data_IF_749663211157
#
_entry.id   IF_749663211157
#
_cell.length_a   1.000
_cell.length_b   1.000
_cell.length_c   1.000
_cell.angle_alpha   90.00
_cell.angle_beta   90.00
_cell.angle_gamma   90.00
#
_symmetry.space_group_name_H-M   'P 1'
#
loop_
_entity.id
_entity.type
_entity.pdbx_description
1 polymer ?
#
# COMPACT_ATOMS: atom_id res chain seq x y z
N UNK A 1 -16.13 9.06 -22.79
CA UNK A 1 -16.12 8.04 -21.68
C UNK A 1 -15.70 9.14 -20.75
N UNK A 2 -17.42 9.26 -19.73
CA UNK A 2 -17.47 9.67 -18.56
C UNK A 2 -17.06 8.70 -17.49
N UNK A 3 -16.34 9.08 -16.18
CA UNK A 3 -16.07 7.97 -15.18
C UNK A 3 -17.00 8.17 -14.55
N UNK A 4 -17.39 7.43 -13.26
CA UNK A 4 -18.47 7.87 -12.31
C UNK A 4 -17.26 7.85 -10.88
N UNK A 5 -17.67 8.52 -10.23
CA UNK A 5 -17.01 8.51 -8.60
C UNK A 5 -17.64 8.16 -8.13
N UNK A 6 -19.04 7.96 -7.90
CA UNK A 6 -19.72 6.89 -6.73
C UNK A 6 -18.62 5.70 -7.08
N UNK A 7 -18.60 5.29 -7.93
CA UNK A 7 -18.63 3.84 -8.75
C UNK A 7 -16.75 3.23 -7.79
N UNK A 8 -16.02 4.54 -8.13
CA UNK A 8 -14.67 4.75 -8.39
C UNK A 8 -14.19 4.50 -7.14
N UNK A 9 -15.08 5.77 -5.91
CA UNK A 9 -14.67 5.15 -4.09
C UNK A 9 -15.47 3.98 -3.64
N UNK A 10 -16.26 3.16 -4.56
CA UNK A 10 -16.75 1.79 -4.03
C UNK A 10 -15.97 1.15 -4.50
N UNK A 11 -15.20 0.94 -5.20
CA UNK A 11 -13.76 0.36 -5.82
C UNK A 11 -12.06 0.04 -4.73
N UNK A 12 -12.68 1.33 -4.42
CA UNK A 12 -11.11 1.95 -3.52
C UNK A 12 -11.44 1.00 -2.34
N UNK A 13 -12.66 1.16 -1.94
CA UNK A 13 -13.00 0.38 -0.68
C UNK A 13 -13.11 -1.20 -1.14
N UNK A 14 -13.66 -1.97 -2.06
CA UNK A 14 -13.60 -3.12 -2.80
C UNK A 14 -12.41 -3.73 -2.48
N UNK A 15 -11.46 -3.00 -3.46
CA UNK A 15 -9.97 -3.18 -3.54
C UNK A 15 -9.12 -3.21 -2.57
N UNK A 16 -9.56 -3.03 -0.45
CA UNK A 16 -9.30 -3.09 0.18
C UNK A 16 -8.43 -1.59 0.56
N UNK A 17 -7.95 -0.85 -0.27
CA UNK A 17 -7.31 0.44 -0.50
C UNK A 17 -6.88 1.14 0.81
N UNK A 18 -8.86 1.13 1.41
CA UNK A 18 -8.69 2.13 2.66
C UNK A 18 -8.11 1.20 3.85
N UNK A 19 -7.81 0.25 3.62
CA UNK A 19 -6.99 -0.55 5.00
C UNK A 19 -6.03 0.37 5.39
N UNK A 20 -4.69 0.20 4.45
CA UNK A 20 -3.61 1.28 4.25
C UNK A 20 -3.74 2.68 3.69
N UNK A 21 -4.37 2.80 2.66
CA UNK A 21 -4.32 4.30 2.31
C UNK A 21 -5.31 5.31 2.62
N UNK A 22 -4.45 6.50 2.68
CA UNK A 22 -5.81 7.49 3.22
C UNK A 22 -6.29 8.42 1.49
N UNK A 23 -7.03 8.75 1.60
CA UNK A 23 -7.81 9.79 0.70
C UNK A 23 -8.20 10.58 0.65
N UNK A 24 -8.81 12.03 0.36
CA UNK A 24 -9.28 12.92 0.86
C UNK A 24 -9.93 13.12 2.65
N UNK A 25 -8.85 12.83 3.18
CA UNK A 25 -8.96 12.87 4.97
C UNK A 25 -10.20 11.19 5.22
N UNK A 26 -9.92 10.67 4.53
CA UNK A 26 -10.72 9.08 4.58
C UNK A 26 -9.36 7.87 4.57
N UNK A 27 -9.26 7.09 5.52
CA UNK A 27 -8.80 5.89 5.63
C UNK A 27 -7.62 5.59 6.71
N UNK A 28 -6.99 4.43 5.84
CA UNK A 28 -5.36 4.76 6.82
C UNK A 28 -4.40 5.15 6.67
N UNK A 29 -3.02 5.05 7.23
CA UNK A 29 -2.38 5.74 7.93
C UNK A 29 -0.68 4.66 7.62
N UNK A 30 -0.93 3.38 7.44
CA UNK A 30 -0.04 2.38 7.32
C UNK A 30 0.76 2.68 5.79
N UNK A 31 -0.05 2.93 4.91
CA UNK A 31 0.50 3.40 3.70
C UNK A 31 0.75 4.85 2.83
N UNK A 32 1.23 5.14 1.74
CA UNK A 32 1.09 6.60 1.52
C UNK A 32 -0.58 7.45 1.66
N UNK A 33 -0.23 8.30 1.59
CA UNK A 33 -1.69 9.13 1.27
C UNK A 33 -1.91 9.29 -0.20
N UNK A 34 -2.68 9.16 -0.66
CA UNK A 34 -2.86 9.01 -1.97
C UNK A 34 -3.67 10.56 -2.33
N UNK A 35 -3.98 11.24 -1.60
CA UNK A 35 -4.59 12.70 -2.04
C UNK A 35 -4.04 13.41 -3.26
N UNK A 36 -2.77 13.30 -3.18
CA UNK A 36 -1.98 14.20 -4.40
C UNK A 36 -1.66 13.18 -5.03
N UNK A 37 -1.79 12.08 -5.24
CA UNK A 37 -1.12 11.06 -6.32
C UNK A 37 -1.24 11.42 -7.87
N UNK A 38 -2.59 11.61 -8.04
CA UNK A 38 -2.51 12.30 -9.60
C UNK A 38 -1.87 13.51 -10.31
N UNK A 39 -1.15 14.19 -9.37
CA UNK A 39 -0.39 15.52 -9.69
C UNK A 39 1.37 14.99 -10.19
N UNK A 40 1.78 13.29 -9.11
CA UNK A 40 2.84 13.16 -9.32
C UNK A 40 3.04 12.16 -9.97
N UNK A 41 2.08 11.10 -10.31
CA UNK A 41 2.10 10.35 -11.15
C UNK A 41 1.08 10.25 -12.64
N UNK A 42 1.14 9.57 -13.92
CA UNK A 42 0.72 9.39 -14.55
C UNK A 42 -0.70 8.18 -14.51
N UNK A 43 -1.76 7.92 -15.12
CA UNK A 43 -2.20 6.76 -14.58
C UNK A 43 -2.08 5.35 -14.99
N UNK A 44 -0.99 5.15 -16.11
CA UNK A 44 0.36 4.26 -16.66
C UNK A 44 0.93 3.91 -15.05
N UNK A 45 1.50 4.39 -14.29
CA UNK A 45 2.17 4.45 -13.42
C UNK A 45 1.52 4.06 -12.16
N UNK A 46 0.62 4.42 -12.17
CA UNK A 46 -0.66 4.36 -10.92
C UNK A 46 -0.94 2.87 -10.81
N UNK A 47 -1.47 2.17 -12.20
CA UNK A 47 -2.24 0.95 -12.60
C UNK A 47 -1.11 0.21 -11.97
N UNK A 48 0.17 0.45 -12.41
CA UNK A 48 0.72 -0.63 -12.97
C UNK A 48 1.73 -0.66 -11.29
N UNK A 49 1.34 0.42 -10.57
CA UNK A 49 1.86 0.36 -9.18
C UNK A 49 0.93 0.02 -8.21
N UNK A 50 -0.54 -1.01 -8.53
CA UNK A 50 -1.31 -1.73 -8.14
C UNK A 50 -1.06 -2.78 -8.63
N UNK A 51 -1.10 -3.24 -10.12
CA UNK A 51 -0.82 -4.28 -10.74
C UNK A 51 0.45 -5.53 -10.23
N UNK A 52 1.51 -4.97 -10.03
CA UNK A 52 2.63 -5.01 -9.42
C UNK A 52 3.72 -3.94 -8.55
N UNK A 53 3.30 -4.28 -7.33
CA UNK A 53 3.58 -3.13 -6.16
C UNK A 53 5.18 -3.45 -5.48
N UNK A 54 5.18 -4.83 -6.59
CA UNK A 54 6.91 -4.52 -6.08
C UNK A 54 8.04 -4.27 -7.00
N UNK A 55 7.42 -3.38 -8.09
CA UNK A 55 8.59 -2.99 -9.10
C UNK A 55 9.07 -1.43 -8.48
N UNK A 56 8.26 -1.00 -7.68
CA UNK A 56 8.80 0.18 -7.18
C UNK A 56 8.57 0.43 -5.91
N UNK A 57 8.94 0.63 -4.96
CA UNK A 57 8.90 0.68 -3.59
C UNK A 57 9.37 1.87 -3.22
N UNK A 58 8.68 2.96 -2.26
CA UNK A 58 8.97 3.81 -1.98
C UNK A 58 9.70 3.50 -0.55
N UNK A 59 11.11 4.11 -0.21
CA UNK A 59 12.00 4.07 0.91
C UNK A 59 11.39 4.17 1.76
N UNK A 60 10.42 4.82 2.28
CA UNK A 60 9.57 4.93 3.62
C UNK A 60 8.64 4.10 4.09
N UNK A 61 7.97 3.62 2.87
CA UNK A 61 7.41 2.19 3.27
C UNK A 61 7.59 0.47 2.90
N UNK A 62 9.10 0.76 2.33
CA UNK A 62 9.37 -0.83 1.98
C UNK A 62 10.16 -1.66 3.19
N UNK A 63 9.76 -2.89 3.22
CA UNK A 63 10.08 -3.75 4.17
C UNK A 63 11.69 -4.42 4.02
N UNK A 64 11.87 -5.09 5.19
CA UNK A 64 13.24 -5.73 5.15
C UNK A 64 12.85 -7.28 5.24
N UNK A 65 13.75 -8.27 5.03
CA UNK A 65 14.00 -9.38 5.56
C UNK A 65 15.39 -9.80 6.37
N UNK A 66 14.35 -10.02 7.47
CA UNK A 66 14.82 -10.26 8.99
C UNK A 66 15.56 -11.97 9.23
N UNK A 67 17.03 -11.85 8.84
CA UNK A 67 17.09 -13.58 8.75
C UNK A 67 17.50 -13.52 10.74
N UNK A 68 16.96 -14.75 11.62
CA UNK A 68 17.39 -14.99 12.20
C UNK A 68 18.18 -16.25 12.65
N UNK A 69 18.96 -15.82 14.09
CA UNK A 69 19.99 -17.58 14.14
C UNK A 69 19.27 -18.37 14.44
N UNK A 70 18.37 -19.42 14.44
CA UNK A 70 17.59 -20.50 14.79
C UNK A 70 16.71 -20.69 12.87
N UNK A 71 18.06 -20.21 11.71
CA UNK A 71 17.39 -20.46 10.42
C UNK A 71 16.33 -19.81 9.72
N UNK A 72 15.03 -19.62 10.89
CA UNK A 72 14.04 -18.54 10.18
C UNK A 72 14.43 -17.05 9.69
N UNK A 73 13.28 -16.68 8.66
CA UNK A 73 13.50 -15.81 8.12
C UNK A 73 11.45 -14.89 8.25
N UNK A 74 11.78 -14.07 8.33
CA UNK A 74 10.48 -12.19 8.48
C UNK A 74 10.76 -11.79 7.83
N UNK A 75 9.74 -11.12 6.81
CA UNK A 75 10.05 -10.57 6.20
C UNK A 75 8.38 -9.30 6.63
N UNK A 76 8.96 -8.13 7.14
CA UNK A 76 7.69 -6.87 7.15
C UNK A 76 8.58 -5.62 7.71
N UNK A 77 7.91 -4.40 7.75
CA UNK A 77 8.06 -2.96 7.75
C UNK A 77 8.64 -2.98 9.48
N UNK A 78 10.03 -2.50 9.59
CA UNK A 78 9.69 -1.81 11.11
C UNK A 78 9.11 -0.74 11.48
N UNK A 79 8.05 -0.76 12.46
CA UNK A 79 7.42 -0.09 12.88
C UNK A 79 8.06 0.73 14.12
N UNK A 80 9.33 0.32 14.99
CA UNK A 80 9.63 0.61 16.00
C UNK A 80 10.97 -0.17 16.56
N UNK A 81 11.98 0.92 16.94
CA UNK A 81 13.08 -0.22 17.58
C UNK A 81 13.07 0.29 18.86
N UNK A 82 12.83 -0.38 19.83
CA UNK A 82 13.90 0.06 21.34
C UNK A 82 14.26 -0.93 22.33
N UNK A 83 15.10 -0.94 23.00
CA UNK A 83 15.95 -2.17 24.35
C UNK A 83 16.44 -2.76 23.03
N UNK A 84 17.25 -2.74 22.24
CA UNK A 84 17.41 -3.43 21.34
C UNK A 84 16.40 -4.57 21.13
N UNK A 85 15.51 -4.14 20.62
CA UNK A 85 14.19 -4.89 19.97
C UNK A 85 13.62 -4.28 18.61
N UNK A 86 13.35 -4.88 17.69
CA UNK A 86 12.53 -4.49 16.33
C UNK A 86 11.41 -5.01 16.37
N UNK A 87 10.49 -3.88 16.52
CA UNK A 87 9.03 -4.19 16.55
C UNK A 87 8.87 -4.25 14.90
N UNK A 88 8.51 -5.61 14.18
CA UNK A 88 7.67 -5.61 13.02
C UNK A 88 6.69 -6.04 12.49
N UNK A 89 6.21 -5.46 11.59
CA UNK A 89 4.62 -5.50 11.07
C UNK A 89 5.17 -6.55 10.25
N UNK A 90 4.29 -7.56 10.19
CA UNK A 90 4.79 -8.35 9.10
C UNK A 90 3.62 -9.05 7.90
N UNK A 91 1.91 -7.88 8.41
CA UNK A 91 0.63 -7.81 7.80
C UNK A 91 0.24 -6.67 7.90
N UNK A 92 0.47 -5.95 6.94
CA UNK A 92 -0.17 -4.38 6.78
C UNK A 92 -1.79 -4.67 6.71
N UNK A 93 -2.34 -5.84 6.69
CA UNK A 93 -3.87 -5.15 6.80
C UNK A 93 -4.29 -5.59 7.93
N UNK A 94 -3.08 -5.74 9.30
CA UNK A 94 -3.61 -5.69 10.66
C UNK A 94 -2.17 -4.60 11.14
N UNK A 95 -2.64 -3.55 10.93
CA UNK A 95 -1.37 -2.68 11.33
C UNK A 95 -1.01 -2.56 12.82
N UNK A 96 -2.22 -3.27 13.54
CA UNK A 96 -1.60 -3.02 15.13
C UNK A 96 -0.98 -4.78 15.47
N UNK A 97 -0.58 -5.40 14.63
CA UNK A 97 -0.08 -6.73 15.16
C UNK A 97 1.48 -6.61 14.79
N UNK A 98 2.40 -6.87 16.14
CA UNK A 98 3.41 -6.61 15.96
C UNK A 98 4.15 -7.83 16.70
N UNK A 99 5.25 -7.98 15.59
CA UNK A 99 6.27 -9.40 15.72
C UNK A 99 7.22 -8.69 16.69
N UNK A 100 7.82 -8.82 17.78
CA UNK A 100 9.29 -8.13 18.34
C UNK A 100 10.44 -9.05 18.24
N UNK A 101 11.37 -8.85 17.55
CA UNK A 101 12.64 -9.22 17.15
C UNK A 101 13.71 -9.02 18.09
N UNK A 102 14.64 -9.52 18.65
CA UNK A 102 15.38 -9.21 19.83
C UNK A 102 16.88 -9.05 18.22
N UNK A 103 17.65 -8.22 18.50
CA UNK A 103 19.15 -7.89 17.81
C UNK A 103 19.88 -8.60 17.83
N UNK A 104 20.06 -9.76 19.11
CA UNK A 104 20.65 -10.53 19.84
C UNK A 104 20.66 -11.96 18.80
N UNK A 105 19.36 -12.21 18.27
CA UNK A 105 18.82 -13.04 17.15
C UNK A 105 18.46 -13.03 16.12
N UNK A 106 19.58 -12.08 15.40
CA UNK A 106 18.84 -11.52 14.16
C UNK A 106 21.08 -11.88 13.63
N UNK A 107 20.81 -12.47 11.82
CA UNK A 107 21.99 -12.74 11.52
C UNK A 107 22.05 -11.64 10.48
N UNK A 108 21.02 -10.87 9.92
CA UNK A 108 20.88 -10.04 9.16
C UNK A 108 19.77 -9.45 9.07
N UNK A 109 19.62 -7.97 8.41
CA UNK A 109 18.58 -7.41 8.04
C UNK A 109 18.69 -6.71 6.07
N UNK A 110 17.99 -6.87 5.74
CA UNK A 110 18.60 -6.54 4.25
C UNK A 110 16.87 -6.27 3.37
N UNK A 111 17.06 -4.83 2.94
CA UNK A 111 16.01 -4.48 2.05
C UNK A 111 14.83 -5.48 0.94
N UNK A 112 14.07 -5.81 1.48
CA UNK A 112 13.28 -6.77 0.47
C UNK A 112 12.81 -6.40 -0.94
N UNK A 113 12.49 -7.32 -1.70
CA UNK A 113 11.93 -6.40 -2.89
C UNK A 113 10.26 -6.97 -3.04
N UNK A 114 10.09 -7.57 -1.82
CA UNK A 114 8.30 -7.87 -1.68
C UNK A 114 8.01 -6.60 -1.17
N UNK A 115 6.83 -6.01 -1.96
CA UNK A 115 6.28 -5.30 -1.23
C UNK A 115 5.10 -5.28 -0.34
N UNK A 116 5.12 -4.62 0.66
CA UNK A 116 4.27 -4.73 1.70
C UNK A 116 1.97 -4.95 1.51
N UNK A 117 2.24 -3.77 0.10
CA UNK A 117 0.95 -3.99 -0.20
C UNK A 117 0.74 -5.28 -1.58
N UNK A 118 -0.09 -5.80 -0.96
CA UNK A 118 -0.82 -7.51 -1.97
C UNK A 118 -1.03 -7.39 -3.45
N UNK A 119 0.02 -8.03 -4.44
CA UNK A 119 -0.95 -7.92 -5.49
C UNK A 119 -2.31 -8.76 -5.53
N UNK A 120 -3.02 -8.00 -6.52
CA UNK A 120 -4.50 -8.73 -7.25
C UNK A 120 -5.75 -8.02 -6.67
N UNK A 121 -5.48 -7.16 -5.64
CA UNK A 121 -6.41 -6.37 -5.38
C UNK A 121 -7.28 -6.10 -6.30
N UNK A 122 -7.33 -5.70 -7.47
CA UNK A 122 -8.38 -5.14 -8.57
C UNK A 122 -8.79 -6.32 -9.59
N UNK A 123 -8.28 -7.96 -9.06
CA UNK A 123 -8.50 -8.76 -9.89
C UNK A 123 -10.19 -9.26 -10.25
N UNK A 124 -11.18 -8.95 -9.13
CA UNK A 124 -12.50 -9.09 -9.37
C UNK A 124 -13.26 -7.64 -9.90
N UNK A 125 -12.13 -7.05 -10.54
CA UNK A 125 -13.11 -5.78 -11.16
C UNK A 125 -13.01 -5.73 -12.71
N UNK A 126 -14.04 -5.37 -13.08
CA UNK A 126 -14.03 -5.30 -14.24
C UNK A 126 -13.32 -3.82 -15.15
N UNK A 127 -13.20 -3.63 -16.31
CA UNK A 127 -12.38 -2.63 -17.02
C UNK A 127 -13.41 -1.45 -16.27
N UNK A 128 -14.53 -1.20 -16.62
CA UNK A 128 -14.89 0.26 -16.22
C UNK A 128 -14.81 0.11 -14.72
N UNK A 129 -14.71 -0.73 -13.87
CA UNK A 129 -14.67 -0.26 -12.46
C UNK A 129 -13.25 0.02 -12.03
N UNK A 130 -11.94 -0.25 -12.94
CA UNK A 130 -10.74 -0.12 -13.08
C UNK A 130 -10.88 1.34 -13.13
N UNK A 131 -11.18 1.83 -14.47
CA UNK A 131 -11.12 3.16 -15.17
C UNK A 131 -11.82 4.26 -14.27
N UNK A 132 -12.86 3.36 -13.08
CA UNK A 132 -13.77 4.66 -12.35
C UNK A 132 -12.70 4.42 -11.00
N UNK A 133 -11.86 3.58 -10.49
CA UNK A 133 -11.35 3.25 -9.84
C UNK A 133 -9.51 4.55 -10.11
N UNK A 134 -9.03 4.99 -11.28
CA UNK A 134 -8.08 5.24 -11.51
C UNK A 134 -8.44 6.79 -11.58
N UNK A 135 -9.67 7.15 -11.75
CA UNK A 135 -10.29 8.53 -11.96
C UNK A 135 -10.59 9.23 -10.64
N UNK A 136 -10.67 7.91 -9.72
CA UNK A 136 -10.96 8.59 -8.53
C UNK A 136 -9.25 9.04 -7.72
N UNK A 137 -8.72 7.88 -8.08
CA UNK A 137 -7.36 8.43 -7.47
C UNK A 137 -6.54 9.37 -8.20
N UNK A 138 -6.91 9.39 -9.33
CA UNK A 138 -6.13 10.80 -10.29
C UNK A 138 -6.76 12.22 -9.36
N UNK A 139 -8.36 12.14 -9.52
CA UNK A 139 -8.96 13.28 -8.81
C UNK A 139 -8.81 13.45 -7.32
N UNK A 140 -7.92 12.51 -6.51
CA UNK A 140 -7.51 12.57 -5.57
C UNK A 140 -8.78 12.11 -4.63
N UNK A 141 -9.38 11.54 -4.61
CA UNK A 141 -11.26 11.44 -4.24
C UNK A 141 -12.09 12.99 -3.99
N UNK A 142 -11.81 13.73 -4.96
CA UNK A 142 -12.81 15.17 -4.97
C UNK A 142 -14.12 14.76 -6.09
N UNK A 143 -14.88 14.66 -6.00
CA UNK A 143 -16.11 14.36 -6.91
C UNK A 143 -16.78 15.63 -8.02
N UNK A 144 -16.14 17.32 -7.77
CA UNK A 144 -16.34 17.74 -8.35
C UNK A 144 -14.93 17.93 -9.82
N UNK A 145 -14.19 16.99 -9.66
CA UNK A 145 -13.06 16.85 -10.47
C UNK A 145 -13.54 16.72 -12.05
N UNK A 146 -13.10 16.88 -13.43
CA UNK A 146 -12.95 16.78 -14.40
C UNK A 146 -13.55 15.84 -14.96
N UNK A 147 -12.90 14.83 -14.49
CA UNK A 147 -12.87 13.23 -14.70
C UNK A 147 -14.66 12.89 -15.09
N UNK A 148 -15.18 13.09 -14.06
CA UNK A 148 -16.50 12.94 -13.92
C UNK A 148 -18.07 14.03 -14.15
N UNK A 149 -17.12 14.97 -14.87
CA UNK A 149 -18.08 15.75 -15.69
C UNK A 149 -18.51 14.99 -17.50
#
# INVERSE_FOLDING_TARGET
MVTDFKNGRQMFGAGSCYACHRIAGEGGAVGPDLTSVGGKFGAYDLLESIVDPGKEISDQYGSSVFSLTNGTQLNGRIMNMRNNEYWVNTDMMKPSTVTKVKAENLTSIEPSSISMMPPGLINTMDKEDILDLMAYLIAGGKPDHELFR
#
